data_IF_406794337970
#
_entry.id   IF_406794337970
#
_cell.length_a   1.000
_cell.length_b   1.000
_cell.length_c   1.000
_cell.angle_alpha   90.00
_cell.angle_beta   90.00
_cell.angle_gamma   90.00
#
_symmetry.space_group_name_H-M   'P 1'
#
loop_
_entity.id
_entity.type
_entity.pdbx_description
1 polymer ?
#
# COMPACT_ATOMS: atom_id res chain seq x y z
N UNK A 1 -19.74 26.39 -4.36
CA UNK A 1 -19.28 26.61 -2.95
C UNK A 1 -17.95 26.57 -2.72
N UNK A 2 -17.60 27.47 -2.75
CA UNK A 2 -15.81 28.08 -2.37
C UNK A 2 -15.90 27.22 -0.64
N UNK A 3 -14.98 26.55 -0.70
CA UNK A 3 -14.27 25.86 0.22
C UNK A 3 -13.07 26.66 1.09
N UNK A 4 -13.45 27.49 1.76
CA UNK A 4 -12.29 28.78 2.77
C UNK A 4 -11.55 27.88 3.34
N UNK A 5 -10.47 27.17 3.03
CA UNK A 5 -9.52 26.62 3.87
C UNK A 5 -8.52 27.61 4.78
N UNK A 6 -9.60 27.55 6.43
CA UNK A 6 -9.40 28.80 7.26
C UNK A 6 -7.92 28.21 7.91
N UNK A 7 -7.66 27.03 8.34
CA UNK A 7 -6.72 26.59 9.53
C UNK A 7 -5.75 25.99 8.26
N UNK A 8 -4.46 25.63 8.79
CA UNK A 8 -2.96 25.07 7.89
C UNK A 8 -3.60 23.60 8.06
N UNK A 9 -4.03 23.16 9.02
CA UNK A 9 -4.20 21.42 9.23
C UNK A 9 -5.59 21.10 7.98
N UNK A 10 -6.40 21.60 7.50
CA UNK A 10 -7.32 22.29 6.64
C UNK A 10 -6.99 21.94 5.81
N UNK A 11 -5.66 22.76 5.10
CA UNK A 11 -5.25 22.96 4.05
C UNK A 11 -4.53 21.54 4.05
N UNK A 12 -3.86 20.85 4.46
CA UNK A 12 -2.27 20.25 4.42
C UNK A 12 -2.83 19.07 5.43
N UNK A 13 -3.79 18.87 6.07
CA UNK A 13 -4.16 18.03 6.92
C UNK A 13 -3.16 17.87 8.21
N UNK A 14 -3.72 16.53 8.91
CA UNK A 14 -3.19 16.56 9.91
C UNK A 14 -1.54 17.00 10.45
N UNK A 15 -0.93 18.28 11.06
CA UNK A 15 -0.26 18.05 11.41
C UNK A 15 0.63 17.56 12.43
N UNK A 16 1.91 16.54 11.96
CA UNK A 16 2.93 15.87 12.81
C UNK A 16 3.04 16.66 14.20
N UNK A 17 2.52 17.45 15.02
CA UNK A 17 3.11 17.96 16.23
C UNK A 17 3.98 17.99 17.26
N UNK A 18 3.52 16.04 17.32
CA UNK A 18 3.75 15.70 18.81
C UNK A 18 4.40 14.39 18.14
N UNK A 19 5.86 14.55 17.36
CA UNK A 19 7.16 13.28 17.21
C UNK A 19 8.03 13.07 18.65
N UNK A 20 7.74 12.04 18.70
CA UNK A 20 8.90 11.72 20.32
C UNK A 20 10.46 12.48 19.89
N UNK A 21 11.05 12.79 18.34
CA UNK A 21 11.83 13.28 18.46
C UNK A 21 12.26 15.17 19.25
N UNK A 22 10.72 15.53 19.27
CA UNK A 22 10.73 17.04 19.17
C UNK A 22 11.09 17.25 21.02
N UNK A 23 11.11 15.98 21.53
CA UNK A 23 11.54 15.85 23.14
C UNK A 23 13.13 15.79 23.13
N UNK A 24 13.37 15.53 22.53
CA UNK A 24 15.01 15.24 22.76
C UNK A 24 16.02 16.52 21.43
N UNK A 25 15.58 16.28 20.27
CA UNK A 25 16.16 17.61 19.41
C UNK A 25 15.54 18.89 19.94
N UNK A 26 15.92 20.35 20.27
CA UNK A 26 15.13 21.64 19.48
C UNK A 26 15.20 22.05 18.69
N UNK A 27 16.01 21.30 17.35
CA UNK A 27 15.60 21.71 16.40
C UNK A 27 14.74 21.17 15.52
N UNK A 28 13.86 20.48 16.26
CA UNK A 28 13.24 19.23 15.36
C UNK A 28 12.01 20.46 14.68
N UNK A 29 11.63 20.33 12.82
CA UNK A 29 10.84 20.44 12.83
C UNK A 29 9.60 19.90 11.76
N UNK A 30 8.48 20.62 12.33
CA UNK A 30 7.36 19.48 11.70
C UNK A 30 7.19 19.58 10.84
N UNK A 31 6.63 18.33 10.19
CA UNK A 31 6.46 18.20 8.83
C UNK A 31 4.90 17.81 8.52
N UNK A 32 4.81 17.91 7.17
CA UNK A 32 2.87 17.89 6.80
C UNK A 32 3.51 16.02 6.27
N UNK A 33 1.86 15.25 6.42
CA UNK A 33 2.22 13.53 6.53
C UNK A 33 2.16 13.94 4.48
N UNK A 34 1.42 15.12 3.61
CA UNK A 34 1.06 15.57 3.02
C UNK A 34 3.20 15.63 1.89
N UNK A 35 4.08 15.53 2.13
CA UNK A 35 5.20 15.79 2.13
C UNK A 35 5.71 14.44 1.70
N UNK A 36 5.19 13.27 2.20
CA UNK A 36 5.79 11.80 2.48
C UNK A 36 4.82 11.23 1.68
N UNK A 37 3.66 11.27 1.99
CA UNK A 37 2.36 10.13 1.50
C UNK A 37 1.29 11.33 0.80
N UNK A 38 0.81 10.53 -0.45
CA UNK A 38 -0.54 10.65 -1.13
C UNK A 38 -1.74 10.76 -0.51
N UNK A 39 -2.43 12.19 -0.45
CA UNK A 39 -3.79 11.93 0.38
C UNK A 39 -4.66 11.17 -0.28
N UNK A 40 -4.62 10.48 -1.44
CA UNK A 40 -5.26 9.34 -2.15
C UNK A 40 -4.25 8.51 -2.74
N UNK A 41 -3.80 8.08 -1.92
CA UNK A 41 -2.75 6.60 -2.47
C UNK A 41 -4.00 5.87 -3.45
N UNK A 42 -3.22 5.66 -4.48
CA UNK A 42 -3.65 4.58 -5.98
C UNK A 42 -2.77 3.73 -6.46
N UNK A 43 -2.78 2.70 -7.04
CA UNK A 43 -2.31 1.53 -8.12
C UNK A 43 -2.35 1.97 -9.64
N UNK A 44 -1.32 2.41 -10.01
CA UNK A 44 -1.19 1.63 -11.77
C UNK A 44 -1.90 0.73 -12.17
N UNK A 45 -2.63 0.50 -12.89
CA UNK A 45 -3.59 -0.36 -13.76
C UNK A 45 -2.13 -1.22 -14.14
N UNK A 46 -1.37 -0.68 -14.87
CA UNK A 46 -0.12 -1.38 -15.67
C UNK A 46 0.58 -1.47 -14.38
N UNK A 47 0.56 -1.95 -13.51
CA UNK A 47 1.61 -2.38 -12.94
C UNK A 47 2.89 -1.88 -12.67
N UNK A 48 3.54 -1.33 -11.60
CA UNK A 48 5.10 -0.86 -11.52
C UNK A 48 5.39 -2.00 -11.00
N UNK A 49 6.42 -3.16 -10.67
CA UNK A 49 7.00 -3.89 -9.62
C UNK A 49 7.35 -3.17 -8.47
N UNK A 50 6.82 -2.91 -6.94
CA UNK A 50 7.45 -2.32 -6.35
C UNK A 50 6.58 -1.23 -5.33
N UNK A 51 7.02 -1.20 -4.34
CA UNK A 51 6.37 0.15 -3.36
C UNK A 51 4.49 -0.43 -3.23
N UNK A 52 3.85 0.67 -3.39
CA UNK A 52 2.24 0.69 -2.89
C UNK A 52 1.71 -0.50 -4.08
N UNK A 53 2.15 -0.83 -4.54
CA UNK A 53 1.66 -1.98 -6.02
C UNK A 53 1.69 -3.33 -5.11
N UNK A 54 2.78 -3.39 -4.51
CA UNK A 54 2.41 -4.52 -3.45
C UNK A 54 1.99 -4.12 -2.27
N UNK A 55 0.52 -4.82 -2.17
CA UNK A 55 -0.68 -4.87 -1.70
C UNK A 55 -0.10 -4.37 -0.17
N UNK A 56 -0.67 -3.54 0.46
CA UNK A 56 -0.11 -3.01 2.13
C UNK A 56 -0.99 -3.92 2.88
N UNK A 57 -0.50 -4.16 4.26
CA UNK A 57 -1.30 -4.74 5.26
C UNK A 57 -2.35 -3.69 5.36
N UNK A 58 -3.77 -4.30 5.95
CA UNK A 58 -4.63 -3.80 6.86
C UNK A 58 -3.82 -3.40 8.17
N UNK A 59 -3.17 -3.94 8.65
CA UNK A 59 -2.49 -3.87 10.04
C UNK A 59 -1.31 -2.19 10.07
N UNK A 60 -0.68 -2.25 10.82
CA UNK A 60 0.57 -1.36 11.34
C UNK A 60 1.52 -1.64 10.30
N UNK A 61 2.45 -1.41 9.28
CA UNK A 61 3.29 -2.04 8.91
C UNK A 61 4.60 -2.05 9.68
N UNK A 62 4.86 -1.04 10.58
CA UNK A 62 6.31 -0.73 11.40
C UNK A 62 6.23 -1.98 12.67
N UNK A 63 4.73 -2.49 13.09
CA UNK A 63 4.40 -3.42 13.85
C UNK A 63 4.98 -5.12 13.17
N UNK A 64 4.77 -4.87 11.92
CA UNK A 64 4.30 -6.28 10.88
C UNK A 64 6.42 -6.89 10.33
N UNK A 65 6.65 -5.18 10.13
CA UNK A 65 8.30 -5.11 10.32
C UNK A 65 9.11 -5.67 11.67
N UNK A 66 8.61 -4.70 12.97
CA UNK A 66 9.09 -5.51 14.23
C UNK A 66 8.80 -6.75 14.29
N UNK A 67 7.93 -7.03 14.07
CA UNK A 67 7.48 -8.92 14.00
C UNK A 67 8.51 -9.77 13.40
N UNK A 68 8.57 -9.50 11.62
CA UNK A 68 9.65 -10.32 11.25
C UNK A 68 10.92 -10.43 11.90
N UNK A 69 11.32 -8.82 11.94
CA UNK A 69 13.04 -8.61 12.59
C UNK A 69 12.99 -9.74 14.01
N UNK A 70 11.81 -9.68 14.69
CA UNK A 70 11.98 -10.42 15.82
C UNK A 70 11.81 -9.95 16.84
N UNK A 71 11.76 -8.46 16.93
CA UNK A 71 12.01 -7.29 17.95
C UNK A 71 10.95 -7.50 19.05
N UNK A 72 9.53 -8.02 18.31
CA UNK A 72 8.57 -7.92 19.04
C UNK A 72 8.69 -9.39 20.39
N UNK A 73 9.49 -10.40 19.93
CA UNK A 73 9.33 -11.87 20.75
C UNK A 73 10.47 -11.66 21.62
N UNK A 74 9.62 -11.98 23.01
CA UNK A 74 10.64 -11.77 24.14
C UNK A 74 12.00 -12.84 23.98
N UNK A 75 13.07 -12.00 24.23
CA UNK A 75 14.07 -13.70 24.16
C UNK A 75 14.25 -14.34 25.60
N UNK A 76 13.89 -15.57 24.83
CA UNK A 76 13.65 -17.00 26.24
C UNK A 76 14.41 -17.77 25.00
N UNK A 77 14.86 -18.79 25.83
CA UNK A 77 15.35 -19.84 24.98
C UNK A 77 14.40 -20.82 24.56
N UNK A 78 13.01 -20.45 24.72
CA UNK A 78 11.85 -21.36 24.15
C UNK A 78 11.28 -21.62 22.98
N UNK A 79 11.74 -22.63 22.32
CA UNK A 79 11.72 -22.48 20.63
C UNK A 79 10.51 -22.65 20.39
N UNK A 80 9.66 -22.82 20.67
CA UNK A 80 7.99 -22.95 20.20
C UNK A 80 7.69 -21.28 20.76
N UNK A 81 8.29 -20.30 21.23
CA UNK A 81 8.17 -18.83 21.23
C UNK A 81 8.68 -17.90 19.90
N UNK A 82 9.51 -18.60 19.91
CA UNK A 82 10.84 -17.61 18.78
C UNK A 82 10.36 -17.65 17.35
N UNK A 83 9.54 -18.26 16.80
CA UNK A 83 9.08 -19.20 15.49
C UNK A 83 7.87 -19.23 15.23
N UNK A 84 6.84 -18.42 15.53
CA UNK A 84 5.10 -18.72 15.16
C UNK A 84 5.08 -18.67 14.15
N UNK A 85 5.42 -19.13 12.62
CA UNK A 85 4.34 -18.64 11.99
C UNK A 85 2.85 -18.02 11.88
N UNK A 86 2.18 -17.45 11.60
CA UNK A 86 0.63 -17.44 11.55
C UNK A 86 0.50 -18.72 10.81
N UNK A 87 -0.89 -19.68 11.48
CA UNK A 87 -1.61 -20.41 10.53
C UNK A 87 -1.59 -20.58 8.92
N UNK A 88 -1.63 -21.08 8.03
CA UNK A 88 -2.23 -21.22 6.84
C UNK A 88 -3.64 -20.46 6.58
N UNK A 89 -3.83 -19.32 6.21
CA UNK A 89 -5.37 -18.53 6.26
C UNK A 89 -5.46 -17.81 7.21
N UNK A 90 -4.80 -18.07 8.35
CA UNK A 90 -4.94 -16.94 9.69
C UNK A 90 -4.83 -15.13 9.02
N UNK A 91 -6.00 -14.53 9.17
CA UNK A 91 -5.79 -13.16 8.92
C UNK A 91 -5.05 -12.39 10.03
N UNK A 92 -4.55 -12.42 10.84
CA UNK A 92 -4.06 -12.33 12.58
C UNK A 92 -2.67 -12.72 13.02
N UNK A 93 -1.63 -12.16 13.06
CA UNK A 93 -0.93 -12.43 14.12
C UNK A 93 -0.76 -12.08 14.95
N UNK A 94 -0.94 -12.97 16.49
CA UNK A 94 -1.36 -12.65 17.84
C UNK A 94 -0.24 -12.89 18.14
N UNK A 95 0.59 -11.85 18.92
CA UNK A 95 1.47 -12.17 20.24
C UNK A 95 0.97 -11.73 21.55
N UNK A 96 0.97 -13.01 22.22
CA UNK A 96 0.48 -12.76 23.95
C UNK A 96 1.82 -13.01 24.57
N UNK A 97 2.12 -12.00 25.07
CA UNK A 97 3.18 -11.96 26.62
C UNK A 97 2.91 -11.29 27.66
N UNK A 98 3.27 -11.45 28.78
CA UNK A 98 3.26 -11.10 29.95
C UNK A 98 3.35 -9.22 30.02
N UNK A 99 4.25 -9.13 29.15
CA UNK A 99 4.27 -7.20 28.81
C UNK A 99 3.82 -6.63 28.03
N UNK A 100 3.05 -7.08 27.11
CA UNK A 100 2.30 -6.56 26.31
C UNK A 100 1.77 -7.66 25.17
N UNK A 101 0.44 -7.26 24.78
CA UNK A 101 -0.24 -8.28 23.66
C UNK A 101 -0.25 -7.14 22.68
N UNK A 102 0.27 -8.12 21.25
CA UNK A 102 -0.07 -7.44 20.10
C UNK A 102 -0.45 -8.16 18.67
N UNK A 103 -1.72 -7.17 18.22
CA UNK A 103 -2.49 -8.19 17.36
C UNK A 103 -2.25 -6.95 16.00
N UNK A 104 -1.26 -7.91 15.34
CA UNK A 104 -1.14 -7.59 13.76
C UNK A 104 -2.10 -8.06 12.85
N UNK A 105 -3.09 -7.08 11.95
CA UNK A 105 -3.58 -7.68 11.03
C UNK A 105 -3.00 -8.26 9.47
N UNK A 106 -3.13 -9.51 8.67
CA UNK A 106 -2.14 -9.19 7.84
C UNK A 106 -2.48 -9.37 6.39
N UNK A 107 -3.90 -9.12 6.77
CA UNK A 107 -4.82 -9.04 5.38
C UNK A 107 -4.29 -8.39 4.02
N UNK A 108 -4.48 -8.64 2.87
CA UNK A 108 -3.72 -7.68 2.17
C UNK A 108 -5.02 -6.97 1.65
N UNK A 109 -4.51 -5.19 2.03
CA UNK A 109 -4.84 -4.15 1.56
C UNK A 109 -4.67 -3.26 0.13
N UNK A 110 -5.76 -3.76 -0.96
CA UNK A 110 -5.27 -3.52 -1.87
C UNK A 110 -5.92 -1.84 -2.01
N UNK A 111 -5.13 -0.76 -2.66
CA UNK A 111 -5.34 0.14 -3.49
C UNK A 111 -6.52 0.37 -4.25
N UNK A 112 -6.67 1.28 -4.49
CA UNK A 112 -7.84 1.42 -5.97
C UNK A 112 -7.19 1.37 -6.83
N UNK A 113 -7.12 0.79 -8.29
CA UNK A 113 -6.26 1.19 -9.36
C UNK A 113 -6.73 2.73 -10.12
N UNK A 114 -5.84 3.37 -10.62
CA UNK A 114 -6.14 3.94 -11.86
C UNK A 114 -5.03 4.48 -13.06
N UNK A 115 -5.26 4.76 -13.91
CA UNK A 115 -3.88 4.98 -14.37
C UNK A 115 -3.77 6.39 -15.12
N UNK A 116 -2.10 6.40 -14.85
CA UNK A 116 -1.81 7.51 -14.54
C UNK A 116 -1.34 7.90 -15.87
N UNK A 117 -0.51 6.86 -17.14
CA UNK A 117 -0.37 7.13 -18.10
C UNK A 117 -1.56 7.25 -19.19
N UNK A 118 -2.06 8.20 -20.17
CA UNK A 118 -2.44 8.09 -21.52
C UNK A 118 -1.86 7.20 -22.07
N UNK A 119 -2.83 6.18 -22.82
CA UNK A 119 -2.05 5.50 -23.86
C UNK A 119 -2.75 6.14 -25.43
N UNK A 120 -2.35 6.53 -26.43
CA UNK A 120 -2.66 6.46 -27.77
C UNK A 120 -3.58 5.81 -27.83
N UNK A 121 -4.92 5.97 -28.16
CA UNK A 121 -5.79 4.97 -28.69
C UNK A 121 -5.13 4.27 -30.19
N UNK A 122 -5.18 3.22 -30.38
CA UNK A 122 -4.36 2.03 -31.37
C UNK A 122 -5.59 2.50 -32.06
N UNK A 123 -5.90 2.77 -33.71
CA UNK A 123 -6.72 2.37 -34.24
C UNK A 123 -6.97 1.18 -34.94
N UNK A 124 -7.87 0.70 -35.12
CA UNK A 124 -8.20 -0.52 -35.32
C UNK A 124 -7.47 -0.78 -36.71
N UNK A 125 -6.87 -2.57 -36.92
CA UNK A 125 -6.09 -2.49 -38.15
C UNK A 125 -8.05 -2.49 -39.20
N UNK A 126 -7.63 -2.02 -40.36
CA UNK A 126 -8.73 -1.86 -41.38
C UNK A 126 -9.07 -3.88 -41.50
N UNK A 127 -10.74 -3.21 -42.00
CA UNK A 127 -10.84 -5.30 -41.57
C UNK A 127 -10.15 -5.77 -42.88
N UNK A 128 -9.74 -6.94 -42.22
CA UNK A 128 -9.31 -8.30 -43.20
C UNK A 128 -10.35 -8.27 -44.94
N UNK A 129 -9.83 -7.74 -45.35
CA UNK A 129 -10.38 -7.73 -47.38
C UNK A 129 -10.24 -9.60 -47.28
N UNK A 130 -11.25 -10.12 -47.60
CA UNK A 130 -10.54 -11.87 -48.28
C UNK A 130 -10.87 -11.45 -49.71
N UNK A 131 -9.97 -11.34 -50.88
CA UNK A 131 -10.09 -11.38 -51.89
C UNK A 131 -10.26 -12.64 -52.70
N UNK A 132 -11.26 -13.36 -52.36
CA UNK A 132 -11.19 -14.95 -52.79
C UNK A 132 -11.52 -14.56 -54.32
N UNK A 133 -10.57 -15.23 -55.10
CA UNK A 133 -10.55 -15.62 -56.50
C UNK A 133 -11.40 -16.22 -56.72
N UNK A 134 -12.93 -15.31 -56.93
CA UNK A 134 -13.90 -17.17 -57.19
C UNK A 134 -14.08 -16.50 -58.91
N UNK A 135 -13.61 -17.89 -59.29
CA UNK A 135 -13.92 -18.38 -60.39
C UNK A 135 -15.38 -18.11 -61.44
N UNK A 136 -14.98 -17.17 -62.43
CA UNK A 136 -16.31 -16.71 -62.43
C UNK A 136 -17.45 -17.81 -63.35
N UNK A 137 -16.51 -18.91 -63.38
CA UNK A 137 -17.09 -20.03 -64.58
C UNK A 137 -17.95 -21.14 -64.08
N UNK A 138 -18.60 -20.44 -63.17
CA UNK A 138 -19.30 -21.61 -62.27
C UNK A 138 -20.58 -20.97 -61.61
N UNK A 139 -21.65 -20.00 -62.42
CA UNK A 139 -23.29 -19.68 -62.39
C UNK A 139 -23.81 -20.37 -63.97
#
# INVERSE_FOLDING_TARGET
MAVYLSNIQEAYGPILTEHWEKKEDPQHYDYLTSQFVNDAPKRHILGIVGGNEASLIKGNMVDLESDLRGINIPNTFAPWRQYQPPQRGDKEIVRANVKGAVTINVEKQHLPTYQMMAYPSVVAPLPMENEVCMRPEKF
#
